data_IF_716559878539
#
_entry.id   IF_716559878539
#
_cell.length_a   1.000
_cell.length_b   1.000
_cell.length_c   1.000
_cell.angle_alpha   90.00
_cell.angle_beta   90.00
_cell.angle_gamma   90.00
#
_symmetry.space_group_name_H-M   'P 1'
#
loop_
_entity.id
_entity.type
_entity.pdbx_description
1 polymer ?
#
# COMPACT_ATOMS: atom_id res chain seq x y z
N UNK A 1 35.20 -11.00 47.21
CA UNK A 1 33.82 -12.91 46.95
C UNK A 1 34.38 -12.63 45.42
N UNK A 2 33.95 -13.50 44.55
CA UNK A 2 34.17 -13.42 43.06
C UNK A 2 33.39 -13.42 42.71
N UNK A 3 32.87 -12.39 41.63
CA UNK A 3 31.68 -12.55 40.63
C UNK A 3 32.18 -13.42 39.21
N UNK A 4 31.42 -14.90 39.48
CA UNK A 4 31.53 -15.66 38.57
C UNK A 4 30.64 -15.78 37.06
N UNK A 5 29.62 -14.93 37.60
CA UNK A 5 28.53 -14.83 36.80
C UNK A 5 27.94 -13.27 36.26
N UNK A 6 28.20 -13.16 35.08
CA UNK A 6 27.71 -12.08 33.82
C UNK A 6 26.29 -11.82 34.47
N UNK A 7 25.34 -12.19 35.42
CA UNK A 7 24.06 -11.97 35.44
C UNK A 7 23.76 -10.63 36.33
N UNK A 8 22.94 -9.68 35.73
CA UNK A 8 22.75 -8.34 36.22
C UNK A 8 21.41 -7.56 36.21
N UNK A 9 20.26 -8.63 35.78
CA UNK A 9 18.81 -8.54 35.66
C UNK A 9 17.90 -9.51 35.87
N UNK A 10 16.85 -9.52 36.15
CA UNK A 10 15.31 -10.42 36.03
C UNK A 10 14.69 -10.52 35.75
N UNK A 11 13.87 -10.79 34.99
CA UNK A 11 12.22 -10.65 34.76
C UNK A 11 11.48 -11.50 35.07
N UNK A 12 10.26 -11.26 35.68
CA UNK A 12 9.01 -12.16 36.41
C UNK A 12 8.05 -11.81 35.13
N UNK A 13 7.21 -12.69 35.27
CA UNK A 13 5.82 -13.10 34.74
C UNK A 13 4.93 -12.86 35.94
N UNK A 14 3.70 -11.48 35.88
CA UNK A 14 2.73 -11.87 36.55
C UNK A 14 1.80 -13.20 36.70
N UNK A 15 1.17 -13.92 37.35
CA UNK A 15 0.41 -15.27 37.77
C UNK A 15 -0.45 -14.54 39.14
N UNK A 16 -0.86 -13.62 39.50
CA UNK A 16 -1.83 -13.35 40.07
C UNK A 16 -1.47 -14.55 41.60
N UNK A 17 -0.61 -14.63 41.81
CA UNK A 17 -0.20 -15.34 43.00
C UNK A 17 0.95 -15.30 43.61
N UNK A 18 2.59 -15.21 43.17
CA UNK A 18 3.52 -14.65 43.46
C UNK A 18 3.30 -13.30 44.03
N UNK A 19 4.15 -13.02 45.21
CA UNK A 19 4.40 -11.33 45.96
C UNK A 19 6.08 -11.76 45.89
N UNK A 20 6.96 -12.88 45.83
CA UNK A 20 8.00 -12.77 46.12
C UNK A 20 8.84 -13.01 45.17
N UNK A 21 10.19 -12.36 44.98
CA UNK A 21 11.14 -12.89 43.52
C UNK A 21 12.18 -13.02 43.95
N UNK A 22 12.73 -13.95 43.59
CA UNK A 22 14.27 -14.38 43.85
C UNK A 22 15.00 -13.13 42.71
N UNK A 23 16.38 -13.13 42.32
CA UNK A 23 17.52 -12.58 42.13
C UNK A 23 18.52 -12.97 42.67
N UNK A 24 19.86 -13.47 41.34
CA UNK A 24 21.19 -14.19 41.37
C UNK A 24 22.02 -13.34 41.13
N UNK A 25 21.83 -12.02 41.53
CA UNK A 25 23.48 -11.41 41.22
C UNK A 25 23.54 -10.67 42.88
N UNK A 26 25.51 -10.59 43.04
CA UNK A 26 25.56 -9.89 44.04
C UNK A 26 25.76 -8.53 44.09
N UNK A 27 24.78 -7.74 45.35
CA UNK A 27 24.96 -6.46 45.53
C UNK A 27 25.46 -6.17 46.75
N UNK A 28 25.86 -5.44 47.63
CA UNK A 28 26.44 -5.62 48.74
C UNK A 28 25.24 -4.54 49.87
N UNK A 29 24.33 -3.35 49.46
CA UNK A 29 23.53 -2.92 50.30
C UNK A 29 21.97 -2.81 49.64
N UNK A 30 20.83 -3.23 49.57
CA UNK A 30 19.22 -3.17 49.38
C UNK A 30 18.98 -1.92 48.37
N UNK A 31 19.89 -0.60 48.57
CA UNK A 31 19.62 0.46 47.84
C UNK A 31 20.05 0.35 46.55
N UNK A 32 21.46 -0.63 46.06
CA UNK A 32 21.77 -1.04 45.04
C UNK A 32 20.84 -1.76 44.33
N UNK A 33 19.43 -1.85 44.57
CA UNK A 33 18.42 -2.87 43.70
C UNK A 33 17.27 -1.75 43.54
N UNK A 34 16.77 -1.94 41.99
CA UNK A 34 15.88 -1.73 41.79
C UNK A 34 14.95 -1.96 41.04
N UNK A 35 13.44 -2.23 41.55
CA UNK A 35 12.41 -2.86 41.01
C UNK A 35 11.65 -2.20 39.88
N UNK A 36 11.49 -2.15 38.66
CA UNK A 36 10.28 -1.98 38.25
C UNK A 36 9.23 -2.96 37.65
N UNK A 37 7.83 -2.44 37.73
CA UNK A 37 6.98 -2.93 36.99
C UNK A 37 6.51 -2.57 35.64
N UNK A 38 6.08 -3.30 35.09
CA UNK A 38 5.24 -3.28 33.87
C UNK A 38 3.93 -3.65 33.71
N UNK A 39 2.97 -3.17 33.78
CA UNK A 39 1.46 -3.01 33.55
C UNK A 39 1.45 -3.51 31.86
N UNK A 40 0.15 -4.50 31.42
CA UNK A 40 -0.53 -4.99 31.14
C UNK A 40 -0.31 -3.53 29.67
N UNK A 41 -0.52 -2.76 29.42
CA UNK A 41 -0.72 -1.74 28.39
C UNK A 41 1.03 -1.35 28.05
N UNK A 42 1.68 -1.63 29.09
CA UNK A 42 3.51 -1.88 28.61
C UNK A 42 4.17 -0.02 29.63
N UNK A 43 3.33 0.08 30.23
CA UNK A 43 3.88 1.23 31.05
C UNK A 43 4.40 0.65 32.18
N UNK A 44 5.83 1.33 32.12
CA UNK A 44 6.95 0.87 33.22
C UNK A 44 6.54 1.81 34.66
N UNK A 45 6.77 1.47 35.98
CA UNK A 45 6.84 2.64 37.09
C UNK A 45 7.73 1.96 37.49
N UNK A 46 8.80 2.88 38.49
CA UNK A 46 9.53 2.26 39.37
C UNK A 46 8.69 1.94 41.02
N UNK A 47 9.15 1.10 41.66
CA UNK A 47 8.34 0.33 42.44
C UNK A 47 9.10 -0.03 43.68
N UNK A 48 10.90 0.38 43.73
CA UNK A 48 11.88 0.10 44.39
C UNK A 48 11.10 0.48 45.90
N UNK A 49 10.55 1.39 46.19
CA UNK A 49 10.12 2.09 47.19
C UNK A 49 8.90 1.00 48.03
N UNK A 50 8.53 0.58 47.32
CA UNK A 50 7.12 -0.55 47.69
C UNK A 50 7.88 -1.66 47.88
N UNK A 51 8.98 -2.35 47.65
CA UNK A 51 9.66 -3.38 47.69
C UNK A 51 10.23 -3.98 49.09
N UNK A 52 10.23 -4.97 49.70
CA UNK A 52 10.79 -5.17 50.72
C UNK A 52 12.08 -6.39 50.40
N UNK A 53 13.24 -5.91 50.31
CA UNK A 53 14.79 -6.49 49.93
C UNK A 53 15.60 -7.31 50.66
N UNK A 54 15.44 -8.35 50.22
CA UNK A 54 16.29 -9.15 51.42
C UNK A 54 17.32 -9.49 50.60
N UNK A 55 18.98 -9.68 50.90
CA UNK A 55 20.02 -9.53 50.44
C UNK A 55 20.36 -11.28 51.13
N UNK A 56 20.87 -12.02 50.17
CA UNK A 56 21.76 -13.46 50.06
C UNK A 56 23.28 -13.17 49.93
N UNK A 57 24.25 -14.43 49.97
CA UNK A 57 25.24 -13.96 49.24
C UNK A 57 25.79 -13.74 48.25
N UNK A 58 24.84 -14.72 47.25
CA UNK A 58 25.12 -14.20 45.56
C UNK A 58 23.69 -13.86 44.66
N UNK A 59 23.03 -13.20 45.91
CA UNK A 59 21.92 -13.12 45.42
C UNK A 59 20.91 -12.54 46.45
N UNK A 60 19.30 -12.50 46.27
CA UNK A 60 18.41 -12.25 46.92
C UNK A 60 16.80 -12.50 46.95
N UNK A 61 16.22 -12.05 47.25
CA UNK A 61 14.41 -11.54 47.17
C UNK A 61 14.04 -10.61 47.45
N UNK A 62 12.82 -10.19 46.49
CA UNK A 62 12.44 -8.98 46.19
C UNK A 62 10.75 -9.13 46.77
N UNK A 63 10.15 -8.95 47.82
CA UNK A 63 9.14 -9.05 48.14
C UNK A 63 8.30 -7.75 47.80
N UNK A 64 7.51 -8.13 47.09
CA UNK A 64 6.21 -6.69 46.35
C UNK A 64 4.91 -7.19 45.96
N UNK A 65 4.01 -6.50 46.56
CA UNK A 65 2.95 -6.41 46.41
C UNK A 65 1.80 -5.28 45.42
N UNK A 66 1.22 -5.32 44.50
CA UNK A 66 0.80 -4.59 43.69
C UNK A 66 -0.99 -4.68 44.53
N UNK A 67 -0.75 -3.40 44.94
CA UNK A 67 -1.96 -2.79 45.72
C UNK A 67 -2.29 -3.77 47.24
N UNK A 68 -1.66 -4.10 47.48
CA UNK A 68 -1.64 -5.49 48.71
C UNK A 68 -2.39 -6.80 48.23
N UNK A 69 -2.07 -6.79 46.64
CA UNK A 69 -2.23 -8.51 46.21
C UNK A 69 -0.99 -8.86 45.06
N UNK A 70 -0.92 -9.71 44.98
CA UNK A 70 -0.02 -10.41 44.03
C UNK A 70 0.23 -10.03 42.39
N UNK A 71 0.93 -10.08 41.88
CA UNK A 71 1.49 -9.32 40.47
C UNK A 71 0.58 -9.72 39.72
N UNK A 72 -0.54 -9.02 39.01
CA UNK A 72 -1.64 -9.62 38.47
C UNK A 72 -1.17 -10.36 37.27
N UNK A 73 -1.85 -11.43 36.81
CA UNK A 73 -1.11 -12.08 34.96
C UNK A 73 -1.57 -10.52 34.18
N UNK A 74 -0.10 -11.12 32.99
CA UNK A 74 -0.03 -9.97 31.99
C UNK A 74 0.56 -8.78 32.70
N UNK A 75 1.04 -8.75 33.77
CA UNK A 75 2.48 -7.84 34.16
C UNK A 75 3.23 -7.93 34.59
N UNK A 76 4.68 -7.17 34.57
CA UNK A 76 6.26 -7.57 34.36
C UNK A 76 6.33 -7.10 35.77
N UNK A 77 7.65 -7.72 36.31
CA UNK A 77 8.40 -7.27 37.37
C UNK A 77 10.04 -7.63 36.96
N UNK A 78 10.78 -6.26 36.68
CA UNK A 78 12.40 -6.56 36.58
C UNK A 78 12.69 -6.21 37.52
N UNK A 79 13.86 -6.82 38.60
CA UNK A 79 14.98 -6.83 39.16
C UNK A 79 16.16 -6.58 38.49
N UNK A 80 17.03 -5.22 39.12
CA UNK A 80 18.09 -4.76 37.73
C UNK A 80 19.19 -4.38 39.13
N UNK A 81 20.42 -4.42 38.82
CA UNK A 81 21.26 -3.89 40.19
C UNK A 81 21.24 -2.19 39.67
N UNK A 82 21.49 -1.26 40.77
CA UNK A 82 21.47 -0.16 40.75
C UNK A 82 22.80 0.35 41.57
N UNK A 83 24.05 -0.05 41.13
CA UNK A 83 25.13 0.62 41.47
C UNK A 83 25.06 1.87 41.48
N UNK A 84 26.11 2.76 42.61
CA UNK A 84 26.16 3.82 42.73
C UNK A 84 27.19 4.73 41.70
N UNK A 85 28.02 3.98 40.66
CA UNK A 85 29.48 4.18 40.12
C UNK A 85 30.05 5.55 40.82
N UNK A 86 30.56 4.85 41.74
CA UNK A 86 31.68 6.17 42.59
C UNK A 86 32.85 5.12 43.17
N UNK A 87 33.70 5.26 43.48
CA UNK A 87 34.97 4.57 44.16
C UNK A 87 34.96 5.17 45.31
N UNK A 88 34.10 4.10 46.23
CA UNK A 88 34.28 4.41 47.96
C UNK A 88 35.23 4.16 48.72
N UNK A 89 36.22 3.36 48.02
CA UNK A 89 37.34 2.57 48.80
C UNK A 89 38.69 4.01 48.44
N UNK A 90 39.91 4.54 49.43
CA UNK A 90 40.39 5.15 49.12
C UNK A 90 41.87 4.99 49.80
N UNK A 91 42.76 4.18 49.25
CA UNK A 91 43.90 3.39 49.62
C UNK A 91 45.09 4.69 50.34
N UNK A 92 45.78 4.40 51.25
CA UNK A 92 46.87 4.75 51.53
C UNK A 92 48.18 4.55 51.78
N UNK A 93 49.10 5.59 50.54
CA UNK A 93 50.54 5.07 50.45
C UNK A 93 51.15 4.41 51.53
N UNK A 94 51.80 3.42 51.30
CA UNK A 94 53.24 3.17 52.47
C UNK A 94 52.39 2.55 53.74
N UNK A 95 51.03 2.29 53.83
CA UNK A 95 50.29 1.66 54.70
C UNK A 95 50.52 0.40 54.56
N UNK A 96 49.91 -1.15 55.76
CA UNK A 96 49.22 -2.15 55.52
C UNK A 96 47.80 -1.80 54.84
N UNK A 97 47.60 -2.85 54.05
CA UNK A 97 46.17 -2.89 53.73
C UNK A 97 45.74 -4.48 53.65
N UNK A 98 44.57 -4.50 53.55
CA UNK A 98 43.45 -5.74 53.66
C UNK A 98 43.49 -6.06 52.47
N UNK A 99 43.76 -7.76 52.21
CA UNK A 99 43.50 -7.83 50.51
C UNK A 99 41.62 -7.89 50.55
N UNK A 100 40.94 -8.06 51.52
CA UNK A 100 39.59 -8.15 51.55
C UNK A 100 38.85 -6.47 50.94
N UNK A 101 39.38 -5.37 51.81
CA UNK A 101 38.82 -4.55 50.56
C UNK A 101 39.41 -4.01 49.62
N UNK A 102 40.46 -4.97 49.27
CA UNK A 102 40.79 -4.54 47.69
C UNK A 102 39.68 -5.39 46.59
N UNK A 103 39.68 -7.01 47.29
CA UNK A 103 38.70 -8.00 46.22
C UNK A 103 37.52 -6.93 46.08
N UNK A 104 36.77 -6.89 47.78
CA UNK A 104 35.24 -6.21 47.57
C UNK A 104 35.10 -4.88 46.42
N UNK A 105 36.23 -4.08 46.66
CA UNK A 105 36.28 -3.17 45.61
C UNK A 105 36.40 -3.32 43.79
N UNK A 106 37.32 -4.68 43.42
CA UNK A 106 37.11 -5.11 42.76
C UNK A 106 36.33 -5.99 42.47
N UNK A 107 35.09 -6.52 42.87
CA UNK A 107 34.43 -7.09 42.65
C UNK A 107 33.12 -6.20 42.79
N UNK A 108 32.77 -4.70 43.23
CA UNK A 108 31.87 -3.53 42.84
C UNK A 108 32.06 -2.82 41.43
N UNK A 109 33.67 -3.06 41.53
CA UNK A 109 34.07 -2.17 39.78
C UNK A 109 33.24 -3.57 39.12
N UNK A 110 33.37 -4.47 39.12
CA UNK A 110 32.67 -5.85 38.03
C UNK A 110 31.78 -5.29 38.26
N UNK A 111 30.81 -5.82 38.98
CA UNK A 111 29.20 -5.15 39.30
C UNK A 111 28.82 -4.11 38.00
N UNK A 112 29.34 -3.11 38.52
CA UNK A 112 28.89 -1.68 37.99
C UNK A 112 29.49 -2.02 36.27
N UNK A 113 30.81 -2.17 35.90
CA UNK A 113 31.13 -2.75 34.49
C UNK A 113 29.56 -4.16 33.97
N UNK A 114 29.64 -4.76 35.03
CA UNK A 114 27.92 -5.89 34.46
C UNK A 114 26.29 -4.95 34.10
N UNK A 115 26.49 -3.93 34.87
CA UNK A 115 25.25 -3.10 34.85
C UNK A 115 25.42 -2.35 33.58
N UNK A 116 26.26 -2.02 33.28
CA UNK A 116 26.73 -0.77 31.92
C UNK A 116 26.47 -1.56 31.18
N UNK A 117 26.52 -3.15 30.65
CA UNK A 117 26.99 -3.68 29.73
C UNK A 117 25.67 -4.36 29.46
N UNK A 118 24.67 -4.68 30.86
CA UNK A 118 23.15 -5.03 30.59
C UNK A 118 23.01 -3.78 30.16
N UNK A 119 22.73 -2.58 30.56
CA UNK A 119 22.06 -1.62 30.04
C UNK A 119 22.02 -0.92 28.53
N UNK A 120 23.80 -1.56 28.08
CA UNK A 120 23.98 -1.01 26.67
C UNK A 120 23.18 -2.67 25.49
N UNK A 121 23.04 -3.49 26.38
CA UNK A 121 22.37 -4.90 25.52
C UNK A 121 20.84 -4.38 25.63
N UNK A 122 20.66 -3.42 25.83
CA UNK A 122 18.96 -2.47 25.78
C UNK A 122 18.70 -1.72 24.96
N UNK A 123 19.70 -0.79 25.03
CA UNK A 123 20.04 0.83 24.23
C UNK A 123 19.47 0.42 22.88
N UNK A 124 19.13 1.43 22.10
CA UNK A 124 19.02 1.53 20.96
C UNK A 124 20.78 2.11 20.33
N UNK A 125 21.52 0.95 20.06
CA UNK A 125 23.09 1.60 19.41
C UNK A 125 22.80 1.79 17.47
N UNK A 126 23.72 2.98 17.47
CA UNK A 126 23.56 3.39 15.82
C UNK A 126 25.25 2.66 15.97
N UNK A 127 25.38 2.11 14.15
CA UNK A 127 26.49 1.81 13.65
C UNK A 127 27.77 2.86 14.08
N UNK A 128 29.07 2.36 14.01
CA UNK A 128 29.99 3.50 14.49
C UNK A 128 30.58 4.02 13.67
N UNK A 129 29.92 4.16 12.70
CA UNK A 129 30.65 4.68 11.08
C UNK A 129 29.35 5.72 10.90
N UNK A 130 27.95 5.90 11.29
CA UNK A 130 26.99 5.80 11.31
C UNK A 130 26.94 7.76 11.61
N UNK A 131 26.52 8.34 11.01
CA UNK A 131 26.50 10.14 11.17
C UNK A 131 25.09 10.10 12.12
N UNK A 132 24.08 9.53 12.10
CA UNK A 132 23.17 8.98 12.75
C UNK A 132 23.38 9.51 14.45
N UNK A 133 22.42 9.71 15.21
CA UNK A 133 22.37 9.63 16.74
C UNK A 133 21.31 8.87 16.72
N UNK A 134 21.09 8.29 17.71
CA UNK A 134 19.94 6.82 18.37
C UNK A 134 18.85 8.12 17.94
N UNK A 135 18.59 9.51 18.44
CA UNK A 135 17.12 10.22 18.59
C UNK A 135 16.97 10.60 17.15
N UNK A 136 18.03 10.51 16.48
CA UNK A 136 17.59 11.02 14.67
C UNK A 136 17.19 9.49 14.57
N UNK A 137 17.36 8.17 14.43
CA UNK A 137 17.09 7.02 14.21
C UNK A 137 15.57 6.51 14.97
N UNK A 138 15.25 7.25 16.32
CA UNK A 138 14.16 7.19 16.29
C UNK A 138 12.97 8.12 15.78
N UNK A 139 13.48 9.28 15.27
CA UNK A 139 12.77 10.09 14.80
C UNK A 139 12.15 9.95 13.11
N UNK A 140 13.61 8.99 12.62
CA UNK A 140 13.39 8.17 11.46
C UNK A 140 12.30 7.24 11.32
N UNK A 141 12.13 6.40 12.35
CA UNK A 141 11.22 5.79 13.01
C UNK A 141 9.94 5.84 13.06
N UNK A 142 9.49 7.20 13.65
CA UNK A 142 7.88 8.25 13.73
C UNK A 142 8.35 8.36 12.10
N UNK A 143 8.48 8.74 11.32
CA UNK A 143 8.28 9.43 10.79
C UNK A 143 8.09 8.20 9.78
N UNK A 144 8.55 7.40 9.44
CA UNK A 144 8.23 5.81 8.25
C UNK A 144 6.80 5.31 8.89
N UNK A 145 6.37 5.38 10.07
CA UNK A 145 5.27 5.50 10.73
C UNK A 145 4.33 5.47 10.42
N UNK A 146 4.29 7.42 10.17
CA UNK A 146 3.25 8.00 9.70
C UNK A 146 3.21 7.86 8.20
N UNK A 147 4.34 7.59 7.58
CA UNK A 147 4.73 7.26 5.79
C UNK A 147 3.78 6.04 5.39
N UNK A 148 3.93 5.29 6.71
CA UNK A 148 3.42 3.68 6.06
C UNK A 148 1.60 4.09 6.94
N UNK A 149 1.28 4.69 8.06
CA UNK A 149 -0.62 5.10 7.96
C UNK A 149 -0.85 6.00 6.85
N UNK A 150 -0.30 7.15 6.01
CA UNK A 150 -0.90 7.73 5.01
C UNK A 150 -0.58 7.11 3.58
N UNK A 151 0.61 5.95 3.51
CA UNK A 151 -0.28 4.98 2.45
C UNK A 151 -1.19 3.75 2.85
N UNK A 152 -1.26 3.42 4.04
CA UNK A 152 -2.60 2.67 4.12
C UNK A 152 -3.90 3.70 3.80
N UNK A 153 -4.19 4.71 4.49
CA UNK A 153 -5.39 5.28 3.89
C UNK A 153 -5.32 5.79 2.78
N UNK A 154 -4.61 6.10 1.96
CA UNK A 154 -4.08 6.32 0.40
C UNK A 154 -5.22 5.06 0.02
N UNK A 155 -4.47 3.81 0.04
CA UNK A 155 -4.78 2.90 -0.55
C UNK A 155 -6.33 2.58 -0.09
N UNK A 156 -6.86 2.48 0.95
CA UNK A 156 -8.36 2.69 1.28
C UNK A 156 -9.44 3.36 0.56
N UNK A 157 -8.84 4.57 0.15
CA UNK A 157 -9.35 5.29 -1.01
C UNK A 157 -9.42 5.52 -2.25
N UNK A 158 -7.89 4.51 -2.65
CA UNK A 158 -8.16 3.89 -3.94
C UNK A 158 -9.14 2.75 -4.05
N UNK A 159 -9.05 1.96 -3.21
CA UNK A 159 -10.16 1.00 -2.98
C UNK A 159 -11.65 1.22 -3.10
N UNK A 160 -11.67 2.27 -2.75
CA UNK A 160 -13.24 2.98 -2.39
C UNK A 160 -13.60 3.61 -3.91
N UNK A 161 -12.73 4.36 -4.56
CA UNK A 161 -13.03 4.75 -5.95
C UNK A 161 -12.78 3.63 -6.64
N UNK A 162 -12.14 2.49 -6.38
CA UNK A 162 -12.05 1.30 -7.52
C UNK A 162 -13.51 0.80 -7.37
N UNK A 163 -14.47 0.30 -6.29
CA UNK A 163 -15.73 -0.05 -6.33
C UNK A 163 -16.69 1.06 -6.50
N UNK A 164 -16.39 2.51 -6.67
CA UNK A 164 -17.38 3.09 -7.06
C UNK A 164 -17.60 3.17 -8.13
N UNK A 165 -16.42 3.43 -9.43
CA UNK A 165 -16.03 3.15 -10.73
C UNK A 165 -16.68 1.70 -10.91
N UNK A 166 -16.80 0.55 -10.34
CA UNK A 166 -17.30 -0.94 -10.66
C UNK A 166 -18.75 -0.55 -10.72
N UNK A 167 -19.62 0.15 -9.59
CA UNK A 167 -20.75 0.70 -9.63
C UNK A 167 -21.06 1.34 -11.17
N UNK A 168 -20.68 2.48 -10.60
CA UNK A 168 -20.90 3.23 -12.16
C UNK A 168 -20.97 2.46 -13.58
N UNK A 169 -20.18 1.75 -13.66
CA UNK A 169 -19.98 0.94 -15.17
C UNK A 169 -21.08 -0.25 -15.03
N UNK A 170 -21.51 -1.04 -14.02
CA UNK A 170 -22.38 -1.53 -13.90
C UNK A 170 -24.18 -1.15 -14.06
N UNK A 171 -24.02 0.31 -13.60
CA UNK A 171 -25.34 1.18 -13.83
C UNK A 171 -25.33 1.48 -15.49
N UNK A 172 -24.01 1.91 -16.17
CA UNK A 172 -24.02 2.10 -17.53
C UNK A 172 -24.16 0.51 -18.48
N UNK A 173 -23.69 -0.39 -18.24
CA UNK A 173 -24.63 -1.59 -18.76
C UNK A 173 -25.52 -2.07 -18.47
N UNK A 174 -26.52 -1.48 -17.11
CA UNK A 174 -28.17 -1.80 -17.14
C UNK A 174 -28.65 -0.68 -17.99
N UNK A 175 -28.23 0.58 -18.47
CA UNK A 175 -28.65 1.48 -19.19
C UNK A 175 -28.78 0.95 -20.54
N UNK A 176 -27.67 0.56 -21.09
CA UNK A 176 -27.33 0.36 -22.40
C UNK A 176 -28.23 -0.98 -22.44
N UNK A 177 -28.51 -2.13 -22.07
CA UNK A 177 -29.31 -3.26 -21.70
C UNK A 177 -30.68 -2.56 -22.48
N UNK A 178 -31.12 -1.78 -20.99
CA UNK A 178 -32.58 -1.01 -21.27
C UNK A 178 -32.54 -0.11 -22.22
N UNK A 179 -31.66 0.70 -23.16
CA UNK A 179 -31.75 1.20 -24.24
C UNK A 179 -31.37 -0.03 -25.22
N UNK A 180 -31.00 -1.31 -25.88
CA UNK A 180 -31.41 -1.98 -26.53
C UNK A 180 -32.59 -2.83 -26.55
N UNK A 181 -33.34 -2.77 -25.33
CA UNK A 181 -34.71 -3.33 -25.15
C UNK A 181 -35.36 -2.84 -25.65
N UNK A 182 -35.48 -1.24 -25.44
CA UNK A 182 -36.33 -0.15 -26.48
C UNK A 182 -36.88 -0.33 -27.56
N UNK A 183 -34.75 -0.02 -28.42
CA UNK A 183 -34.50 -0.07 -30.06
C UNK A 183 -35.56 -1.52 -30.13
N UNK A 184 -35.30 -2.85 -29.47
CA UNK A 184 -36.36 -4.21 -30.22
C UNK A 184 -37.74 -4.20 -29.85
N UNK A 185 -38.42 -2.93 -28.93
CA UNK A 185 -39.50 -2.84 -28.93
C UNK A 185 -40.50 -2.00 -30.45
N UNK A 186 -39.03 -0.68 -30.77
CA UNK A 186 -39.58 0.13 -31.49
C UNK A 186 -39.66 -0.94 -32.81
N UNK A 187 -38.70 -1.49 -32.84
CA UNK A 187 -38.46 -2.53 -34.29
C UNK A 187 -39.63 -3.43 -34.40
N UNK A 188 -40.20 -4.43 -33.08
CA UNK A 188 -41.56 -4.75 -33.57
C UNK A 188 -42.52 -4.63 -33.96
N UNK A 189 -42.82 -3.20 -33.25
CA UNK A 189 -43.85 -2.12 -33.53
C UNK A 189 -43.73 -2.32 -34.98
N UNK A 190 -42.52 -1.57 -35.53
CA UNK A 190 -42.47 -1.17 -37.09
C UNK A 190 -42.99 -2.37 -38.08
N UNK A 191 -42.48 -3.62 -37.93
CA UNK A 191 -42.62 -4.93 -38.21
C UNK A 191 -44.18 -5.04 -38.27
N UNK A 192 -44.76 -5.00 -37.40
CA UNK A 192 -46.19 -5.39 -37.12
C UNK A 192 -47.24 -3.88 -38.03
N UNK A 193 -46.09 -3.13 -38.04
CA UNK A 193 -47.06 -2.02 -39.32
C UNK A 193 -47.17 -1.97 -40.12
N UNK A 194 -46.12 -2.57 -40.63
CA UNK A 194 -45.71 -3.04 -42.10
C UNK A 194 -46.23 -4.61 -42.73
N UNK A 195 -46.40 -5.14 -41.74
CA UNK A 195 -47.52 -5.82 -41.78
C UNK A 195 -49.18 -6.08 -42.05
N UNK A 196 -49.32 -5.12 -41.33
CA UNK A 196 -50.79 -4.19 -41.55
C UNK A 196 -50.69 -3.78 -42.61
N UNK A 197 -49.76 -3.18 -43.04
CA UNK A 197 -50.29 -2.37 -44.45
C UNK A 197 -50.00 -3.91 -45.26
N UNK A 198 -49.03 -4.39 -45.30
CA UNK A 198 -49.10 -5.61 -46.74
C UNK A 198 -50.70 -6.16 -46.53
N UNK A 199 -50.95 -6.54 -45.29
CA UNK A 199 -52.39 -7.48 -45.17
C UNK A 199 -53.61 -6.35 -46.35
N UNK A 200 -53.48 -4.75 -45.92
CA UNK A 200 -54.27 -4.01 -46.45
C UNK A 200 -54.17 -4.03 -48.06
N UNK A 201 -52.86 -4.38 -48.62
CA UNK A 201 -52.56 -4.56 -50.06
C UNK A 201 -53.17 -5.87 -50.63
N UNK A 202 -53.16 -6.32 -49.75
CA UNK A 202 -53.83 -8.04 -50.23
C UNK A 202 -55.40 -8.03 -50.28
N UNK A 203 -55.97 -7.23 -50.04
CA UNK A 203 -57.33 -7.31 -50.27
C UNK A 203 -57.33 -6.50 -51.64
N UNK A 204 -58.12 -7.53 -52.56
CA UNK A 204 -57.55 -7.31 -54.02
C UNK A 204 -58.87 -5.85 -54.11
N UNK A 205 -57.86 -5.49 -55.16
CA UNK A 205 -58.63 -4.42 -56.15
C UNK A 205 -59.30 -4.76 -56.91
N UNK A 206 -60.49 -5.56 -56.65
CA UNK A 206 -61.88 -5.78 -57.45
C UNK A 206 -62.84 -4.55 -57.02
N UNK A 207 -62.93 -3.29 -57.62
CA UNK A 207 -63.38 -3.61 -58.60
C UNK A 207 -63.61 -2.36 -59.68
N UNK A 208 -63.70 -2.50 -61.00
CA UNK A 208 -63.19 -1.67 -62.48
C UNK A 208 -63.41 -0.67 -62.15
N UNK A 209 -62.68 0.57 -62.07
CA UNK A 209 -62.85 1.87 -62.62
C UNK A 209 -63.41 2.40 -63.70
N UNK A 210 -65.07 2.45 -63.76
CA UNK A 210 -65.75 3.10 -64.97
C UNK A 210 -66.50 3.65 -64.55
N UNK A 211 -66.35 5.44 -64.77
CA UNK A 211 -66.80 6.39 -64.11
C UNK A 211 -65.74 7.55 -62.99
N UNK A 212 -65.67 8.55 -63.95
CA UNK A 212 -65.27 9.99 -63.20
C UNK A 212 -65.51 9.79 -61.90
N UNK A 213 -64.95 9.48 -60.34
CA UNK A 213 -66.01 9.92 -58.97
C UNK A 213 -64.23 10.34 -58.36
N UNK A 214 -64.77 11.73 -57.59
CA UNK A 214 -63.99 12.54 -56.98
C UNK A 214 -63.20 11.75 -55.82
N UNK A 215 -63.68 10.14 -55.99
CA UNK A 215 -63.17 8.86 -54.73
C UNK A 215 -61.98 8.36 -55.26
N UNK A 216 -61.74 8.53 -56.53
CA UNK A 216 -60.65 7.79 -57.14
C UNK A 216 -59.26 8.27 -56.93
N UNK A 217 -59.74 9.54 -57.13
CA UNK A 217 -58.75 11.09 -56.92
C UNK A 217 -58.12 11.04 -55.67
N UNK A 218 -58.79 11.06 -54.83
CA UNK A 218 -58.70 10.75 -53.43
C UNK A 218 -57.79 9.59 -53.04
N UNK A 219 -58.54 8.77 -53.34
CA UNK A 219 -57.77 7.11 -53.15
C UNK A 219 -56.42 7.15 -53.69
N UNK A 220 -55.91 7.75 -54.66
CA UNK A 220 -55.04 7.80 -55.54
C UNK A 220 -53.82 8.82 -54.67
N UNK A 221 -54.11 10.03 -54.33
CA UNK A 221 -53.67 10.78 -53.69
C UNK A 221 -53.13 10.46 -52.10
N UNK A 222 -54.26 9.65 -51.65
CA UNK A 222 -53.99 9.01 -50.40
C UNK A 222 -52.68 7.66 -50.49
N UNK A 223 -53.33 6.96 -51.16
CA UNK A 223 -51.78 5.93 -51.79
C UNK A 223 -50.75 6.25 -51.95
N UNK A 224 -50.52 7.64 -52.65
CA UNK A 224 -49.37 8.78 -52.53
C UNK A 224 -48.62 9.32 -51.51
N UNK A 225 -49.26 9.56 -50.88
CA UNK A 225 -49.37 10.24 -49.46
C UNK A 225 -48.77 8.64 -48.44
N UNK A 226 -49.53 7.90 -48.78
CA UNK A 226 -48.78 6.53 -47.93
C UNK A 226 -47.58 6.23 -48.16
N UNK A 227 -47.02 6.04 -49.77
CA UNK A 227 -45.47 5.54 -49.96
C UNK A 227 -45.16 6.79 -49.61
N UNK A 228 -45.16 7.76 -49.89
CA UNK A 228 -44.00 8.99 -49.63
C UNK A 228 -43.85 9.02 -48.33
N UNK A 229 -44.68 8.91 -47.14
CA UNK A 229 -44.36 8.65 -45.52
C UNK A 229 -43.75 7.33 -45.14
N UNK A 230 -44.44 6.30 -46.03
CA UNK A 230 -43.42 5.16 -46.05
C UNK A 230 -42.20 5.28 -46.05
N UNK A 231 -41.77 5.64 -47.21
CA UNK A 231 -40.66 6.58 -48.13
C UNK A 231 -40.04 6.95 -46.58
N UNK A 232 -40.50 8.06 -46.45
CA UNK A 232 -39.54 9.39 -45.27
C UNK A 232 -39.68 8.32 -44.09
N UNK A 233 -40.72 7.33 -43.44
CA UNK A 233 -40.00 6.18 -42.36
C UNK A 233 -39.02 5.56 -42.85
N UNK A 234 -39.05 4.43 -44.01
CA UNK A 234 -37.72 3.76 -44.02
C UNK A 234 -36.22 4.50 -43.99
N UNK A 235 -36.36 6.15 -44.59
CA UNK A 235 -35.41 7.06 -44.24
C UNK A 235 -34.95 6.96 -42.86
N UNK A 236 -36.05 7.56 -42.11
CA UNK A 236 -35.54 7.84 -40.69
C UNK A 236 -35.46 6.21 -40.07
N UNK A 237 -35.77 5.09 -40.38
CA UNK A 237 -35.21 4.26 -39.64
C UNK A 237 -33.47 3.49 -39.85
N UNK A 238 -33.23 3.77 -41.24
CA UNK A 238 -31.75 4.20 -41.65
C UNK A 238 -30.85 4.44 -41.17
N UNK A 239 -31.12 5.94 -40.59
CA UNK A 239 -30.42 6.70 -39.58
C UNK A 239 -30.60 6.59 -38.03
N UNK A 240 -31.41 5.89 -37.58
CA UNK A 240 -31.75 5.03 -36.42
C UNK A 240 -30.73 4.51 -36.42
N UNK A 241 -31.03 3.23 -37.24
CA UNK A 241 -29.66 2.32 -37.14
C UNK A 241 -28.55 2.45 -37.39
N UNK A 242 -28.31 3.55 -38.22
CA UNK A 242 -26.86 4.09 -38.69
C UNK A 242 -26.30 4.53 -37.20
N UNK A 243 -26.97 5.32 -36.43
CA UNK A 243 -26.97 5.82 -35.22
C UNK A 243 -26.52 4.52 -34.00
N UNK A 244 -27.96 3.58 -34.33
CA UNK A 244 -27.24 2.65 -33.07
C UNK A 244 -25.85 2.16 -33.77
N UNK A 245 -25.58 2.00 -34.56
CA UNK A 245 -23.93 0.87 -34.95
C UNK A 245 -23.07 1.67 -34.69
N UNK A 246 -23.06 3.37 -34.47
CA UNK A 246 -21.98 4.14 -34.07
C UNK A 246 -22.03 3.72 -32.41
N UNK A 247 -23.24 4.17 -31.70
CA UNK A 247 -23.46 3.68 -30.73
C UNK A 247 -22.74 2.22 -30.04
N UNK A 248 -22.89 1.46 -30.86
CA UNK A 248 -22.34 0.09 -30.39
C UNK A 248 -20.83 0.34 -30.80
N UNK A 249 -20.32 0.72 -31.84
CA UNK A 249 -18.99 1.17 -32.06
C UNK A 249 -17.75 1.86 -31.11
N UNK A 250 -18.77 2.65 -30.66
CA UNK A 250 -18.41 4.13 -29.60
C UNK A 250 -18.23 2.63 -27.89
N UNK A 251 -19.07 1.66 -27.97
CA UNK A 251 -19.31 1.14 -26.40
C UNK A 251 -18.21 0.03 -26.57
N UNK A 252 -17.80 -0.35 -27.72
CA UNK A 252 -16.71 -1.66 -27.79
C UNK A 252 -15.48 -0.69 -27.53
N UNK A 253 -15.30 0.43 -28.37
CA UNK A 253 -13.76 1.04 -28.31
C UNK A 253 -13.58 1.41 -26.43
N UNK A 254 -14.80 1.58 -26.21
CA UNK A 254 -14.73 2.46 -24.63
C UNK A 254 -14.16 1.11 -23.45
N UNK A 255 -14.98 -0.23 -24.14
CA UNK A 255 -14.91 -1.35 -23.24
C UNK A 255 -13.31 -1.98 -23.63
N UNK A 256 -12.77 -1.60 -24.56
CA UNK A 256 -11.55 -1.76 -25.30
C UNK A 256 -10.24 -0.83 -24.63
N UNK A 257 -11.25 0.16 -24.40
CA UNK A 257 -9.90 1.12 -23.35
C UNK A 257 -10.29 0.72 -21.93
N UNK A 258 -10.55 0.00 -21.31
CA UNK A 258 -10.93 -0.41 -20.10
C UNK A 258 -10.25 -1.73 -20.11
N UNK A 259 -10.02 -2.40 -20.80
CA UNK A 259 -8.62 -3.29 -20.58
C UNK A 259 -7.49 -3.06 -20.29
N UNK A 260 -6.44 -3.22 -19.22
CA UNK A 260 -4.97 -3.10 -19.23
C UNK A 260 -4.35 -4.27 -20.65
N UNK A 261 -3.95 -4.26 -21.32
CA UNK A 261 -3.10 -5.25 -22.24
C UNK A 261 -1.59 -5.24 -22.34
N UNK A 262 -1.11 -5.91 -21.92
CA UNK A 262 0.50 -6.36 -22.62
C UNK A 262 0.80 -5.62 -23.55
N UNK A 263 1.70 -4.36 -23.83
CA UNK A 263 1.90 -3.80 -25.37
C UNK A 263 3.23 -4.35 -26.12
N UNK A 264 4.11 -4.28 -24.79
CA UNK A 264 5.46 -4.59 -25.22
C UNK A 264 6.24 -5.24 -24.08
N UNK A 265 7.42 -5.93 -24.75
CA UNK A 265 8.23 -6.39 -23.28
C UNK A 265 9.79 -5.68 -23.85
N UNK A 266 10.66 -5.30 -22.82
CA UNK A 266 11.86 -5.47 -23.55
C UNK A 266 12.85 -5.53 -22.12
N UNK A 267 14.09 -6.36 -22.62
CA UNK A 267 15.10 -6.83 -21.88
C UNK A 267 16.41 -6.20 -22.08
N UNK A 268 16.59 -5.63 -23.07
CA UNK A 268 17.77 -4.86 -23.24
C UNK A 268 17.65 -3.27 -23.79
N UNK A 269 18.97 -2.82 -23.64
CA UNK A 269 19.09 -1.01 -23.47
C UNK A 269 18.74 -0.73 -25.37
N UNK A 270 18.34 0.33 -25.45
CA UNK A 270 18.30 1.54 -26.17
C UNK A 270 17.23 1.56 -26.54
N UNK A 271 16.31 2.24 -27.77
CA UNK A 271 15.26 2.99 -27.64
C UNK A 271 13.88 1.90 -27.83
N UNK A 272 13.02 1.96 -27.70
CA UNK A 272 11.65 0.77 -27.22
C UNK A 272 10.68 1.78 -27.54
N UNK A 273 10.08 1.32 -28.56
CA UNK A 273 8.97 1.84 -29.63
C UNK A 273 7.77 1.28 -28.66
N UNK A 274 6.87 1.88 -28.63
CA UNK A 274 5.37 1.40 -28.09
C UNK A 274 4.20 1.63 -29.04
N UNK A 275 3.75 1.06 -29.53
CA UNK A 275 2.81 1.58 -30.32
C UNK A 275 1.63 1.07 -30.90
N UNK A 276 0.18 1.52 -31.03
CA UNK A 276 -0.97 0.62 -30.58
C UNK A 276 -1.62 1.41 -29.70
N UNK A 277 -1.31 2.96 -28.84
CA UNK A 277 -1.13 3.23 -27.55
C UNK A 277 -2.55 4.42 -27.88
N UNK A 278 -3.46 4.01 -27.19
CA UNK A 278 -4.81 5.04 -27.24
C UNK A 278 -3.92 6.16 -26.10
N UNK A 279 -4.30 7.42 -27.30
CA UNK A 279 -3.68 8.81 -26.77
C UNK A 279 -4.69 9.05 -25.37
N UNK A 280 -4.15 9.92 -24.46
CA UNK A 280 -4.29 10.35 -23.01
C UNK A 280 -4.45 8.51 -21.54
N UNK A 281 -4.99 7.77 -22.76
CA UNK A 281 -5.25 6.72 -21.31
C UNK A 281 -3.60 6.38 -21.23
N UNK A 282 -3.38 6.13 -19.70
CA UNK A 282 -2.25 5.69 -19.05
C UNK A 282 -1.66 4.46 -19.24
N UNK A 283 -0.17 4.95 -19.77
CA UNK A 283 0.18 3.04 -19.91
C UNK A 283 1.42 2.93 -18.23
N UNK A 284 0.99 1.74 -17.94
CA UNK A 284 1.85 1.25 -16.75
C UNK A 284 2.86 0.12 -17.28
N UNK A 285 4.38 1.01 -17.13
CA UNK A 285 5.67 0.36 -16.92
C UNK A 285 5.94 -0.06 -16.00
N UNK A 286 6.31 -1.39 -15.77
CA UNK A 286 6.89 -2.34 -14.49
C UNK A 286 7.76 -2.51 -15.17
N UNK A 287 8.54 -3.00 -14.19
CA UNK A 287 10.13 -3.67 -13.77
C UNK A 287 10.18 -4.44 -12.99
N UNK A 288 10.48 -5.78 -13.73
CA UNK A 288 10.63 -6.89 -12.87
C UNK A 288 12.14 -7.52 -12.91
N UNK A 289 12.71 -7.98 -11.59
CA UNK A 289 14.09 -8.53 -11.71
C UNK A 289 13.89 -9.48 -10.84
N UNK A 290 14.48 -10.92 -11.41
CA UNK A 290 14.98 -11.76 -10.66
C UNK A 290 16.02 -12.02 -9.98
N UNK A 291 15.56 -12.17 -8.65
CA UNK A 291 16.37 -11.45 -7.56
C UNK A 291 17.44 -12.67 -7.10
N UNK A 292 18.56 -12.77 -7.22
CA UNK A 292 19.79 -12.95 -6.94
C UNK A 292 20.87 -12.50 -6.17
N UNK A 293 20.60 -11.48 -5.61
CA UNK A 293 21.68 -10.30 -5.07
C UNK A 293 21.08 -8.62 -4.40
N UNK A 294 21.98 -8.19 -4.09
CA UNK A 294 21.78 -7.02 -3.23
C UNK A 294 21.58 -6.17 -3.75
N UNK A 295 21.29 -6.24 -5.23
CA UNK A 295 21.43 -5.00 -6.20
C UNK A 295 20.13 -4.38 -6.33
N UNK A 296 19.97 -3.19 -6.26
CA UNK A 296 18.27 -2.31 -6.46
C UNK A 296 17.88 -2.84 -7.95
N UNK A 297 17.02 -3.31 -8.12
CA UNK A 297 16.57 -3.71 -9.20
C UNK A 297 16.08 -2.37 -9.90
N UNK A 298 17.10 -2.36 -11.45
CA UNK A 298 16.83 -1.57 -12.28
C UNK A 298 16.77 -1.51 -13.38
N UNK A 299 15.90 -0.56 -14.55
CA UNK A 299 15.93 -0.07 -15.39
C UNK A 299 16.25 1.54 -15.73
N UNK A 300 17.16 2.02 -16.75
CA UNK A 300 16.73 3.36 -16.22
C UNK A 300 15.74 3.41 -17.61
N UNK A 301 15.21 4.61 -17.45
CA UNK A 301 14.24 5.00 -18.76
C UNK A 301 13.78 6.31 -18.87
N UNK A 302 13.95 6.59 -19.97
CA UNK A 302 13.33 7.85 -20.49
C UNK A 302 12.53 8.20 -21.76
N UNK A 303 11.73 8.84 -21.32
CA UNK A 303 10.75 8.84 -22.51
C UNK A 303 10.92 9.99 -23.24
N UNK A 304 11.38 9.73 -24.74
CA UNK A 304 11.91 10.55 -25.44
C UNK A 304 10.90 11.25 -26.05
N UNK A 305 9.99 10.62 -26.69
CA UNK A 305 8.57 11.50 -27.33
C UNK A 305 7.84 10.79 -27.20
N UNK A 306 6.57 11.49 -27.60
CA UNK A 306 4.80 10.86 -27.22
C UNK A 306 3.94 10.65 -26.47
N UNK A 307 4.54 11.21 -25.76
CA UNK A 307 4.19 11.18 -24.20
C UNK A 307 3.78 13.11 -23.54
N UNK A 308 2.95 13.46 -22.77
CA UNK A 308 2.87 14.53 -22.03
C UNK A 308 4.21 15.03 -21.26
N UNK A 309 4.50 13.45 -20.75
CA UNK A 309 5.88 13.88 -19.43
C UNK A 309 7.15 13.44 -20.96
N UNK A 310 7.01 13.91 -22.16
CA UNK A 310 7.78 14.75 -23.12
C UNK A 310 8.46 16.09 -22.94
N UNK A 311 9.50 15.96 -22.10
CA UNK A 311 10.53 17.46 -22.01
C UNK A 311 10.05 18.23 -20.57
N UNK A 312 9.37 17.98 -19.90
CA UNK A 312 9.14 18.67 -18.03
C UNK A 312 9.46 18.15 -17.14
N UNK A 313 10.88 18.95 -16.75
CA UNK A 313 11.73 18.57 -15.07
C UNK A 313 10.61 18.62 -14.06
N UNK A 314 10.10 17.61 -13.26
CA UNK A 314 9.74 17.65 -11.74
C UNK A 314 10.78 16.90 -11.31
N UNK A 315 11.16 17.09 -9.86
CA UNK A 315 11.80 16.44 -8.72
C UNK A 315 10.51 15.84 -7.65
N UNK A 316 11.12 14.60 -7.62
CA UNK A 316 9.51 14.23 -6.20
C UNK A 316 10.63 13.44 -5.24
N UNK A 317 10.52 13.21 -4.00
CA UNK A 317 11.31 12.49 -3.25
C UNK A 317 11.20 11.08 -3.58
N UNK A 318 12.40 10.41 -2.23
CA UNK A 318 12.50 8.96 -2.81
C UNK A 318 11.21 8.38 -1.76
N UNK A 319 10.50 7.51 -2.66
CA UNK A 319 10.09 6.02 -1.80
C UNK A 319 8.46 6.01 -2.94
N UNK A 320 8.24 6.72 -3.93
CA UNK A 320 7.25 6.40 -5.15
C UNK A 320 7.73 7.15 -5.89
N UNK A 321 8.42 7.65 -7.46
CA UNK A 321 8.50 7.93 -8.46
C UNK A 321 7.21 7.25 -9.13
N UNK A 322 6.65 7.79 -9.21
CA UNK A 322 5.43 8.15 -10.43
C UNK A 322 5.89 9.55 -11.22
N UNK A 323 6.71 8.90 -12.39
CA UNK A 323 6.98 10.18 -13.01
C UNK A 323 8.15 10.90 -12.81
N UNK A 324 9.26 10.64 -13.96
CA UNK A 324 10.73 11.78 -14.39
C UNK A 324 11.60 10.72 -13.24
N UNK A 325 12.60 9.86 -13.55
CA UNK A 325 13.81 10.10 -12.90
C UNK A 325 15.15 10.65 -14.09
N UNK A 326 15.73 11.72 -13.53
CA UNK A 326 16.59 12.81 -14.24
C UNK A 326 17.84 12.43 -13.47
N UNK A 327 19.00 11.56 -13.38
CA UNK A 327 20.00 11.06 -12.60
C UNK A 327 19.85 9.98 -12.03
N UNK A 328 20.83 9.57 -11.28
CA UNK A 328 21.37 7.59 -11.49
C UNK A 328 20.35 7.21 -10.28
N UNK A 329 19.21 7.32 -10.26
CA UNK A 329 18.55 6.44 -9.57
C UNK A 329 17.74 4.79 -10.32
N UNK A 330 17.23 3.75 -10.00
CA UNK A 330 16.86 2.81 -10.07
C UNK A 330 15.24 2.84 -9.82
N UNK A 331 14.13 2.82 -10.53
CA UNK A 331 12.83 2.72 -10.51
C UNK A 331 12.02 1.38 -10.39
N UNK A 332 11.50 1.00 -10.04
CA UNK A 332 10.66 -0.47 -10.04
C UNK A 332 9.68 -0.33 -10.92
N UNK A 333 9.33 1.03 -11.41
CA UNK A 333 7.74 0.65 -12.44
C UNK A 333 8.06 2.96 -12.74
N UNK A 334 6.89 3.06 -13.99
CA UNK A 334 6.59 3.72 -13.95
C UNK A 334 5.38 4.44 -14.62
N UNK A 335 4.69 5.37 -14.82
CA UNK A 335 3.67 6.00 -15.68
C UNK A 335 3.69 6.88 -16.64
N UNK A 336 3.09 6.81 -17.78
CA UNK A 336 3.07 7.86 -19.00
C UNK A 336 1.94 7.85 -19.25
N UNK A 337 1.39 9.34 -19.76
CA UNK A 337 -0.30 9.75 -20.63
C UNK A 337 0.76 9.81 -21.93
N UNK A 338 0.27 8.77 -23.08
CA UNK A 338 0.42 9.22 -24.49
C UNK A 338 0.00 10.08 -24.86
N UNK A 339 0.57 11.22 -25.56
CA UNK A 339 -0.17 12.21 -26.40
C UNK A 339 -0.40 11.87 -27.97
N UNK A 340 -0.05 10.92 -28.13
CA UNK A 340 0.11 10.18 -29.74
C UNK A 340 -0.17 8.61 -29.42
N UNK A 341 0.02 7.90 -30.87
CA UNK A 341 -0.51 6.50 -31.06
C UNK A 341 0.93 5.53 -30.81
N UNK A 342 1.85 6.47 -30.68
CA UNK A 342 3.12 5.98 -30.89
C UNK A 342 4.14 6.58 -29.66
N UNK A 343 4.96 5.95 -28.23
CA UNK A 343 5.70 6.92 -27.63
C UNK A 343 7.05 6.07 -27.71
N UNK A 344 8.29 6.70 -27.84
CA UNK A 344 9.49 5.59 -27.30
C UNK A 344 10.08 6.96 -26.05
N UNK A 345 10.43 5.16 -25.38
CA UNK A 345 11.00 4.97 -24.28
C UNK A 345 12.71 4.69 -24.69
N UNK A 346 13.27 5.57 -23.91
CA UNK A 346 14.94 4.86 -24.13
C UNK A 346 15.15 4.56 -22.58
N UNK A 347 15.82 2.96 -22.85
CA UNK A 347 16.68 2.26 -22.10
C UNK A 347 17.55 2.34 -21.86
N UNK A 348 18.28 3.39 -21.09
CA UNK A 348 19.40 3.75 -20.92
C UNK A 348 20.65 2.52 -20.02
N UNK A 349 20.21 2.14 -19.23
CA UNK A 349 20.92 0.93 -18.71
C UNK A 349 19.61 -0.15 -17.98
N UNK A 350 19.98 -1.91 -18.51
CA UNK A 350 19.21 -2.61 -18.09
C UNK A 350 19.99 -3.81 -17.47
N UNK A 351 20.22 -3.79 -15.68
CA UNK A 351 20.45 -4.85 -15.32
C UNK A 351 19.76 -6.60 -15.55
N UNK A 352 21.37 -7.61 -15.87
CA UNK A 352 20.84 -8.80 -15.89
C UNK A 352 20.14 -9.94 -15.56
N UNK A 353 18.79 -9.87 -16.30
CA UNK A 353 17.67 -10.88 -15.36
C UNK A 353 16.38 -9.96 -15.17
N UNK A 354 16.72 -8.54 -15.66
CA UNK A 354 15.43 -7.55 -15.32
C UNK A 354 14.11 -7.52 -17.11
N UNK A 355 13.31 -7.54 -16.68
CA UNK A 355 12.50 -7.62 -17.92
C UNK A 355 11.17 -6.02 -17.70
N UNK A 356 11.37 -5.41 -18.21
CA UNK A 356 9.96 -4.09 -18.39
C UNK A 356 8.98 -4.77 -19.16
N UNK A 357 8.06 -4.38 -18.40
CA UNK A 357 6.75 -4.55 -19.51
C UNK A 357 5.66 -3.19 -19.16
N UNK A 358 5.61 -3.01 -20.65
CA UNK A 358 4.08 -2.22 -20.81
C UNK A 358 2.78 -2.75 -21.29
N UNK A 359 2.05 -1.94 -20.34
CA UNK A 359 0.86 -2.39 -20.05
C UNK A 359 0.17 -1.25 -20.38
N UNK A 360 -0.99 -1.11 -21.31
CA UNK A 360 -1.88 -0.12 -21.33
C UNK A 360 -3.37 -0.74 -21.61
#
# INVERSE_FOLDING_TARGET
>A
MTLDSAHSREVYQGNSSATTFPFFFTVWDAAQIAVTVTDAAGASTDVTAQCAITLADNGGSVRYLHENAPLPDGWKLAITRNMPFTQGVDLVSASRFDPRVIEDALDQATAERQQLAERLARAVVVETTSSLTPEDLVQSLYAAREEAKAAGSAAGQSAAQAANSADEAGAAAGAATAEAGRAQAEADRAKNEAGRAAALTGLERTDRVDTESSTVVASATAVKTAYDTAVEADSAAREARATALAAQAAATQAAEAATASLKKTRTSTGDWTLTDLIPRKPVFVTIHHNNTGTSPAGAKLFVTSGSVDGQASRTAPAGYCLGHVNGSQSAWGTVLIPTERTVVIRVESINPGTVCRAYQ
#
